data_IF_027780665272
#
_entry.id   IF_027780665272
#
_cell.length_a   1.000
_cell.length_b   1.000
_cell.length_c   1.000
_cell.angle_alpha   90.00
_cell.angle_beta   90.00
_cell.angle_gamma   90.00
#
_symmetry.space_group_name_H-M   'P 1'
#
loop_
_entity.id
_entity.type
_entity.pdbx_description
1 polymer ?
#
# COMPACT_ATOMS: atom_id res chain seq x y z
N UNK A 1 24.39 -6.12 7.64
CA UNK A 1 22.88 -6.26 8.12
C UNK A 1 22.43 -6.29 9.36
N UNK A 2 21.72 -4.94 10.33
CA UNK A 2 21.47 -4.66 11.32
C UNK A 2 21.16 -5.87 11.75
N UNK A 3 21.09 -6.19 13.51
CA UNK A 3 20.42 -7.01 13.60
C UNK A 3 18.80 -6.90 13.84
N UNK A 4 18.32 -5.70 13.60
CA UNK A 4 16.84 -4.97 14.06
C UNK A 4 16.02 -5.84 12.62
N UNK A 5 16.60 -6.55 11.43
CA UNK A 5 15.82 -6.67 10.57
C UNK A 5 16.01 -7.81 10.74
N UNK A 6 17.08 -8.88 11.44
CA UNK A 6 17.11 -10.47 11.51
C UNK A 6 15.91 -10.52 12.11
N UNK A 7 14.79 -10.22 11.98
CA UNK A 7 13.82 -11.20 13.10
C UNK A 7 12.23 -10.68 11.89
N UNK A 8 12.59 -10.34 10.63
CA UNK A 8 11.75 -10.42 9.50
C UNK A 8 11.63 -11.83 8.50
N UNK A 9 10.84 -12.11 8.44
CA UNK A 9 10.06 -12.67 6.94
C UNK A 9 10.11 -11.46 5.42
N UNK A 10 10.79 -11.74 4.73
CA UNK A 10 11.18 -10.09 3.49
C UNK A 10 10.46 -11.27 2.42
N UNK A 11 9.11 -10.57 1.74
CA UNK A 11 8.45 -10.34 0.74
C UNK A 11 8.72 -9.30 -0.29
N UNK A 12 9.32 -10.09 -1.42
CA UNK A 12 9.88 -8.82 -2.48
C UNK A 12 8.39 -9.12 -3.92
N UNK A 13 8.28 -7.79 -4.64
CA UNK A 13 7.81 -8.13 -5.16
C UNK A 13 8.21 -7.27 -6.66
N UNK A 14 9.07 -7.52 -7.76
CA UNK A 14 9.96 -6.21 -8.26
C UNK A 14 8.47 -5.83 -9.24
N UNK A 15 9.07 -4.38 -9.95
CA UNK A 15 8.42 -3.56 -10.60
C UNK A 15 8.85 -4.08 -12.21
N UNK A 16 8.10 -3.31 -13.07
CA UNK A 16 8.20 -3.24 -14.83
C UNK A 16 9.74 -2.23 -14.82
N UNK A 17 10.40 -1.57 -13.77
CA UNK A 17 11.76 -1.06 -14.36
C UNK A 17 13.13 -1.53 -13.41
N UNK A 18 13.47 -0.60 -13.48
CA UNK A 18 14.90 -0.78 -12.16
C UNK A 18 14.84 -0.58 -10.92
N UNK A 19 14.30 1.18 -10.66
CA UNK A 19 13.54 1.57 -9.53
C UNK A 19 12.35 0.96 -9.14
N UNK A 20 11.58 0.10 -10.04
CA UNK A 20 10.32 -0.18 -9.16
C UNK A 20 10.10 -1.26 -8.25
N UNK A 21 9.40 -1.16 -7.30
CA UNK A 21 9.55 -2.72 -6.46
C UNK A 21 8.51 -2.22 -5.12
N UNK A 22 8.14 -3.41 -4.65
CA UNK A 22 7.38 -3.41 -3.54
C UNK A 22 7.91 -4.30 -2.41
N UNK A 23 8.93 -4.20 -1.00
CA UNK A 23 9.11 -4.75 -0.33
C UNK A 23 8.33 -5.01 0.79
N UNK A 24 8.01 -6.09 1.71
CA UNK A 24 7.47 -5.99 2.67
C UNK A 24 7.85 -6.61 3.58
N UNK A 25 8.28 -6.31 4.91
CA UNK A 25 9.11 -6.69 6.21
C UNK A 25 7.88 -7.59 6.92
N UNK A 26 7.65 -8.89 7.30
CA UNK A 26 6.73 -9.27 8.50
C UNK A 26 7.75 -9.59 9.57
N UNK A 27 7.34 -9.23 10.86
CA UNK A 27 8.00 -9.53 11.94
C UNK A 27 7.91 -11.72 12.05
N UNK A 28 8.75 -12.15 12.56
CA UNK A 28 8.52 -13.59 12.03
C UNK A 28 7.72 -14.18 13.43
N UNK A 29 6.99 -13.44 14.21
CA UNK A 29 6.07 -14.44 15.06
C UNK A 29 4.84 -14.00 14.85
N UNK A 30 4.93 -13.11 13.11
CA UNK A 30 3.41 -13.08 12.44
C UNK A 30 3.49 -13.96 11.44
N UNK A 31 2.38 -14.65 11.32
CA UNK A 31 2.68 -15.89 10.31
C UNK A 31 1.45 -15.44 8.95
N UNK A 32 2.35 -15.43 7.93
CA UNK A 32 2.31 -14.47 6.54
C UNK A 32 2.69 -15.43 5.89
N UNK A 33 1.71 -15.64 4.39
CA UNK A 33 1.28 -16.33 3.07
C UNK A 33 1.52 -15.63 2.20
N UNK A 34 2.18 -16.00 0.81
CA UNK A 34 2.45 -15.16 -0.22
C UNK A 34 1.40 -15.36 -1.05
N UNK A 35 0.10 -14.78 -1.35
CA UNK A 35 -0.59 -14.91 -2.30
C UNK A 35 -0.61 -14.57 -3.79
N UNK A 36 -0.60 -15.75 -4.48
CA UNK A 36 -0.13 -15.39 -6.12
C UNK A 36 -0.53 -14.25 -6.72
N UNK A 37 0.20 -13.49 -7.22
CA UNK A 37 -0.17 -12.13 -8.27
C UNK A 37 1.17 -12.10 -8.87
N UNK A 38 1.23 -11.72 -10.30
CA UNK A 38 1.77 -11.64 -11.24
C UNK A 38 1.68 -10.06 -11.22
N UNK A 39 1.38 -9.52 -11.12
CA UNK A 39 0.69 -7.73 -10.87
C UNK A 39 2.67 -7.18 -10.38
N UNK A 40 2.90 -6.10 -11.50
CA UNK A 40 4.42 -5.95 -11.24
C UNK A 40 4.28 -4.98 -9.67
N UNK A 41 5.15 -4.76 -9.18
CA UNK A 41 5.22 -3.68 -8.13
C UNK A 41 3.55 -3.90 -7.04
N UNK A 42 2.99 -5.10 -6.93
CA UNK A 42 2.23 -5.40 -6.25
C UNK A 42 2.66 -7.04 -5.58
N UNK A 43 2.68 -6.71 -4.20
CA UNK A 43 2.84 -8.13 -3.24
C UNK A 43 1.79 -8.23 -2.16
N UNK A 44 1.21 -9.10 -2.49
CA UNK A 44 -0.10 -9.58 -1.62
C UNK A 44 0.61 -10.36 -0.42
N UNK A 45 -0.15 -10.84 0.89
CA UNK A 45 0.26 -11.37 1.92
C UNK A 45 -0.85 -11.59 2.49
N UNK A 46 -1.46 -13.10 2.74
CA UNK A 46 -2.69 -13.09 3.87
C UNK A 46 -1.91 -13.13 4.87
N UNK A 47 -2.25 -12.44 6.06
CA UNK A 47 -1.43 -12.38 7.43
C UNK A 47 -2.29 -12.62 8.60
N UNK A 48 -2.04 -13.79 9.66
CA UNK A 48 -2.71 -15.01 10.33
C UNK A 48 -2.74 -13.93 11.72
N UNK A 49 -3.90 -13.76 11.59
CA UNK A 49 -4.16 -13.23 13.22
C UNK A 49 -5.39 -13.97 13.79
N UNK A 50 -6.18 -13.77 14.71
CA UNK A 50 -7.13 -14.10 15.36
C UNK A 50 -8.68 -14.24 13.65
N UNK A 51 -8.30 -12.91 12.95
CA UNK A 51 -8.85 -13.28 11.70
C UNK A 51 -7.55 -13.08 10.72
N UNK A 52 -7.68 -13.45 9.52
CA UNK A 52 -6.78 -13.57 8.32
C UNK A 52 -7.38 -11.84 7.61
N UNK A 53 -6.18 -11.24 7.58
CA UNK A 53 -5.97 -9.96 7.42
C UNK A 53 -5.28 -10.19 5.93
N UNK A 54 -5.49 -9.72 4.31
CA UNK A 54 -4.86 -9.79 3.86
C UNK A 54 -4.36 -8.50 3.51
N UNK A 55 -2.95 -7.99 3.02
CA UNK A 55 -2.59 -6.88 2.99
C UNK A 55 -1.51 -7.43 1.34
N UNK A 56 -2.43 -5.86 0.55
CA UNK A 56 -1.57 -5.64 -1.18
C UNK A 56 -0.78 -4.36 -0.34
N UNK A 57 0.52 -4.77 -1.00
CA UNK A 57 1.49 -3.44 -0.38
C UNK A 57 1.91 -3.22 -2.43
N UNK A 58 1.69 -1.80 -2.58
CA UNK A 58 1.93 -1.41 -3.90
C UNK A 58 2.61 -0.06 -4.17
N UNK A 59 2.82 0.12 -5.33
CA UNK A 59 3.17 1.31 -5.54
C UNK A 59 3.23 1.64 -7.22
N UNK A 60 2.24 2.69 -7.17
CA UNK A 60 1.56 2.93 -8.56
C UNK A 60 2.70 3.84 -9.03
N UNK A 61 3.86 3.76 -10.39
CA UNK A 61 4.99 4.71 -11.16
C UNK A 61 3.60 5.55 -12.10
N UNK A 62 3.99 7.02 -11.25
CA UNK A 62 3.28 8.60 -12.33
C UNK A 62 3.13 8.32 -13.66
N UNK A 63 4.18 7.31 -14.64
CA UNK A 63 4.86 7.29 -15.70
C UNK A 63 3.75 6.83 -16.15
N UNK A 64 3.45 5.68 -15.54
CA UNK A 64 1.97 5.11 -15.97
C UNK A 64 0.41 5.03 -15.54
N UNK A 65 -0.47 4.66 -16.46
CA UNK A 65 -1.72 4.47 -16.08
C UNK A 65 -2.11 3.35 -15.44
N UNK A 66 -2.53 2.86 -14.31
CA UNK A 66 -3.08 1.70 -13.71
C UNK A 66 -4.05 1.55 -14.01
N UNK A 67 -4.52 -0.10 -14.68
CA UNK A 67 -5.85 -0.31 -14.04
C UNK A 67 -6.84 -0.98 -12.81
N UNK A 68 -7.09 -0.13 -12.49
CA UNK A 68 -7.54 -0.73 -10.57
C UNK A 68 -8.34 -1.83 -10.81
N UNK A 69 -8.92 -2.31 -11.92
CA UNK A 69 -9.87 -3.49 -11.86
C UNK A 69 -9.05 -4.96 -11.79
N UNK A 70 -7.52 -4.84 -12.19
CA UNK A 70 -6.60 -5.79 -12.29
C UNK A 70 -6.21 -5.97 -10.79
N UNK A 71 -6.50 -5.04 -10.05
CA UNK A 71 -6.62 -5.85 -8.57
C UNK A 71 -7.66 -6.43 -7.81
N UNK A 72 -8.42 -6.36 -8.20
CA UNK A 72 -9.93 -6.51 -7.83
C UNK A 72 -9.64 -8.07 -7.42
N UNK A 73 -9.20 -8.81 -8.19
CA UNK A 73 -9.14 -10.54 -7.95
C UNK A 73 -8.52 -10.92 -6.62
N UNK A 74 -7.54 -9.74 -6.24
CA UNK A 74 -7.15 -9.96 -4.92
C UNK A 74 -7.54 -9.68 -3.67
N UNK A 75 -8.98 -8.88 -4.08
CA UNK A 75 -9.39 -8.08 -2.76
C UNK A 75 -10.42 -8.95 -2.31
N UNK A 76 -10.56 -9.04 -0.90
CA UNK A 76 -11.09 -9.76 0.30
C UNK A 76 -12.07 -8.81 1.10
N UNK A 77 -13.01 -9.78 1.58
CA UNK A 77 -14.12 -9.12 2.57
C UNK A 77 -12.87 -8.58 3.82
N UNK A 78 -11.65 -8.34 3.96
CA UNK A 78 -10.97 -8.40 5.26
C UNK A 78 -9.29 -7.98 4.55
N UNK A 79 -9.09 -6.99 4.13
CA UNK A 79 -7.74 -6.17 3.78
C UNK A 79 -7.43 -5.07 3.96
N UNK A 80 -6.04 -5.02 3.16
CA UNK A 80 -6.04 -3.61 3.15
C UNK A 80 -4.96 -3.45 1.96
N UNK A 81 -4.96 -2.27 1.25
CA UNK A 81 -4.21 -2.10 0.37
C UNK A 81 -3.57 -0.42 0.47
N UNK A 82 -1.97 -0.66 0.61
CA UNK A 82 -0.83 0.28 1.31
C UNK A 82 -0.24 0.31 0.10
N UNK A 83 0.20 1.75 0.40
CA UNK A 83 2.02 2.32 -0.49
C UNK A 83 1.23 3.28 -1.39
N UNK A 84 2.28 3.56 -1.94
CA UNK A 84 2.08 5.04 -3.16
C UNK A 84 1.40 4.70 -4.71
N UNK A 85 0.12 5.65 -4.16
CA UNK A 85 -0.84 5.31 -5.34
C UNK A 85 -0.35 6.62 -6.51
N UNK A 86 0.23 7.25 -6.22
CA UNK A 86 0.57 8.39 -6.87
C UNK A 86 -0.97 9.20 -7.47
N UNK A 87 -1.44 8.92 -6.89
CA UNK A 87 -2.75 9.99 -7.06
C UNK A 87 -2.82 10.85 -5.18
N UNK A 88 -3.38 12.21 -5.57
CA UNK A 88 -3.75 12.67 -4.25
C UNK A 88 -5.76 12.45 -4.77
N UNK A 89 -6.64 11.73 -3.83
CA UNK A 89 -7.39 11.82 -3.49
C UNK A 89 -8.65 13.05 -4.17
N UNK A 90 -8.21 14.37 -3.97
CA UNK A 90 -8.81 15.47 -3.66
C UNK A 90 -8.01 15.92 -5.11
N UNK A 91 -6.86 16.36 -5.38
CA UNK A 91 -6.49 17.38 -6.40
C UNK A 91 -6.33 16.61 -7.80
N UNK A 92 -6.52 15.56 -8.08
CA UNK A 92 -6.23 14.61 -9.58
C UNK A 92 -7.20 14.44 -10.17
N UNK A 93 -8.35 15.01 -9.57
CA UNK A 93 -9.88 15.10 -10.28
C UNK A 93 -10.32 13.70 -11.34
N UNK A 94 -10.51 13.63 -12.55
CA UNK A 94 -11.01 12.45 -13.18
C UNK A 94 -9.81 10.94 -12.74
N UNK A 95 -8.95 11.45 -12.44
CA UNK A 95 -8.00 10.11 -11.50
C UNK A 95 -8.36 9.65 -10.16
N UNK A 96 -8.59 10.72 -9.56
CA UNK A 96 -8.92 10.43 -8.18
C UNK A 96 -10.56 10.12 -8.04
N UNK A 97 -11.34 10.26 -9.25
CA UNK A 97 -12.89 9.65 -9.08
C UNK A 97 -12.50 8.37 -9.82
N UNK A 98 -11.93 7.74 -10.93
CA UNK A 98 -11.83 6.47 -11.31
C UNK A 98 -11.18 5.55 -10.14
N UNK A 99 -10.19 6.07 -9.36
CA UNK A 99 -9.54 5.37 -8.12
C UNK A 99 -10.85 5.03 -7.14
N UNK A 100 -11.54 6.28 -6.84
CA UNK A 100 -12.85 6.41 -5.52
C UNK A 100 -14.15 5.52 -6.12
N UNK A 101 -14.26 5.62 -7.51
CA UNK A 101 -15.24 4.66 -7.33
C UNK A 101 -14.86 3.05 -7.56
N UNK A 102 -13.83 2.63 -8.21
CA UNK A 102 -13.19 1.28 -8.08
C UNK A 102 -13.11 1.29 -6.68
N UNK A 103 -12.37 1.57 -5.67
CA UNK A 103 -13.00 1.25 -3.83
C UNK A 103 -13.46 0.82 -3.76
N UNK A 104 -14.68 2.31 -4.13
CA UNK A 104 -16.27 2.31 -3.79
C UNK A 104 -17.14 0.23 -4.01
N UNK A 105 -16.71 0.12 -5.69
CA UNK A 105 -17.18 -1.02 -6.37
C UNK A 105 -16.39 -2.22 -5.48
N UNK A 106 -15.50 -2.16 -4.62
CA UNK A 106 -15.01 -3.37 -4.01
C UNK A 106 -15.11 -2.91 -2.41
N UNK A 107 -16.17 -2.39 -2.00
CA UNK A 107 -16.03 -1.45 -0.68
C UNK A 107 -15.08 -1.22 0.27
N UNK A 108 -14.23 -0.64 -0.64
CA UNK A 108 -12.89 0.21 0.17
C UNK A 108 -13.48 1.45 0.51
N UNK A 109 -12.82 2.15 1.87
CA UNK A 109 -12.56 3.22 2.31
C UNK A 109 -11.52 3.78 1.80
N UNK A 110 -10.60 5.01 1.36
CA UNK A 110 -9.43 5.68 1.91
C UNK A 110 -9.39 5.89 3.01
N UNK A 111 -8.48 5.67 3.58
CA UNK A 111 -8.03 6.10 4.55
C UNK A 111 -6.87 7.10 4.60
N UNK A 112 -6.78 8.15 4.70
CA UNK A 112 -6.03 9.47 4.55
C UNK A 112 -5.16 9.71 5.56
N UNK A 113 -3.73 10.04 5.22
CA UNK A 113 -3.39 10.36 6.55
C UNK A 113 -3.90 12.12 7.45
N UNK A 114 -3.16 12.22 8.31
CA UNK A 114 -3.20 14.06 8.35
C UNK A 114 -2.44 14.91 7.57
N UNK A 115 -1.31 14.04 6.96
CA UNK A 115 -0.50 15.47 6.52
C UNK A 115 0.04 14.81 5.01
N UNK A 116 0.51 15.39 4.47
CA UNK A 116 0.83 15.11 2.99
C UNK A 116 2.49 14.36 3.07
N UNK A 117 2.32 12.78 2.29
CA UNK A 117 3.33 11.82 1.85
C UNK A 117 4.12 12.36 0.95
N UNK A 118 3.95 13.76 0.20
CA UNK A 118 5.35 14.11 -0.70
C UNK A 118 5.54 15.46 -0.19
N UNK A 119 7.06 15.27 -0.23
CA UNK A 119 8.32 15.80 0.07
C UNK A 119 8.38 16.98 -1.51
N UNK A 120 8.02 16.46 -2.05
CA UNK A 120 8.28 17.31 -3.67
C UNK A 120 7.27 18.53 -3.66
N UNK A 121 5.70 17.70 -3.44
CA UNK A 121 4.45 18.77 -3.85
C UNK A 121 3.85 18.21 -2.34
N UNK A 122 2.73 19.42 -2.39
CA UNK A 122 1.98 19.47 -1.31
C UNK A 122 0.41 19.07 -1.72
N UNK A 123 1.05 17.51 -1.50
CA UNK A 123 -0.17 16.02 -2.26
C UNK A 123 0.23 15.05 -1.07
N UNK A 124 -0.95 14.34 -1.50
CA UNK A 124 -0.92 13.06 -0.62
C UNK A 124 -1.22 11.68 -1.73
N UNK A 125 -0.33 11.24 -1.49
CA UNK A 125 0.24 9.87 -2.65
C UNK A 125 0.14 8.67 -1.86
N UNK A 126 0.27 8.55 -0.93
CA UNK A 126 0.65 7.48 -0.20
C UNK A 126 -0.82 7.17 0.91
N UNK A 127 -1.20 5.93 0.86
CA UNK A 127 -2.37 5.86 1.49
C UNK A 127 -2.87 4.54 1.53
N UNK A 128 -3.94 4.48 2.58
CA UNK A 128 -4.51 2.70 2.68
C UNK A 128 -5.94 3.31 1.83
N UNK A 129 -6.39 1.95 1.69
CA UNK A 129 -7.71 1.57 0.98
C UNK A 129 -7.77 0.56 2.03
N UNK A 130 -8.94 0.31 2.80
CA UNK A 130 -9.16 -0.66 3.75
C UNK A 130 -10.72 -1.14 3.40
N UNK A 131 -10.96 -2.63 4.20
CA UNK A 131 -12.03 -3.40 3.97
C UNK A 131 -12.05 -4.28 5.27
N UNK A 132 -13.12 -3.96 6.04
CA UNK A 132 -13.25 -5.09 7.15
C UNK A 132 -11.89 -5.12 8.31
N UNK A 133 -11.35 -4.27 7.88
CA UNK A 133 -9.82 -3.78 8.89
C UNK A 133 -9.87 -2.43 9.08
N UNK A 134 -9.94 -2.30 10.88
CA UNK A 134 -9.61 -0.75 11.21
C UNK A 134 -8.06 -0.43 11.23
N UNK A 135 -7.54 0.89 10.70
CA UNK A 135 -6.11 1.17 10.64
C UNK A 135 -6.48 2.52 10.81
N UNK A 136 -5.30 3.16 11.67
CA UNK A 136 -5.23 4.56 11.52
C UNK A 136 -3.68 5.08 11.03
N UNK A 137 -3.48 5.66 9.89
CA UNK A 137 -2.43 5.91 9.28
C UNK A 137 -1.99 7.46 9.51
N UNK A 138 -0.94 8.08 10.00
CA UNK A 138 -0.28 9.09 9.89
C UNK A 138 1.01 9.19 8.82
N UNK A 139 1.71 10.28 8.54
CA UNK A 139 2.90 10.44 8.10
C UNK A 139 3.81 10.42 9.16
N UNK A 140 5.02 9.76 8.72
CA UNK A 140 6.12 10.01 9.90
C UNK A 140 7.06 10.47 9.16
N UNK A 141 6.92 12.02 9.89
CA UNK A 141 8.52 12.80 9.76
C UNK A 141 9.44 12.35 10.28
N UNK A 142 10.51 12.00 9.36
CA UNK A 142 11.82 11.73 9.48
C UNK A 142 12.84 11.94 8.76
N UNK A 143 13.99 11.58 8.90
CA UNK A 143 15.07 12.28 8.09
C UNK A 143 15.45 11.03 7.15
N UNK A 144 14.54 10.71 6.15
CA UNK A 144 14.54 10.19 4.98
C UNK A 144 15.28 11.04 4.01
N UNK A 145 16.01 9.95 3.03
CA UNK A 145 16.60 10.17 1.81
C UNK A 145 15.60 10.00 0.88
N UNK A 146 14.00 9.52 0.94
CA UNK A 146 13.25 9.31 0.30
C UNK A 146 12.53 10.74 -0.11
N UNK A 147 12.03 10.79 -1.08
CA UNK A 147 10.97 12.18 -1.64
C UNK A 147 9.75 12.17 -0.99
N UNK A 148 9.57 10.99 -0.25
CA UNK A 148 7.94 10.59 0.58
C UNK A 148 8.53 10.15 2.29
N UNK A 149 7.54 10.88 2.74
CA UNK A 149 7.36 10.75 3.89
C UNK A 149 7.19 9.21 4.27
N UNK A 150 7.65 8.33 5.09
CA UNK A 150 6.88 7.12 5.52
C UNK A 150 5.39 7.26 5.86
N UNK A 151 4.86 5.94 5.96
CA UNK A 151 3.68 5.87 6.26
C UNK A 151 4.00 4.80 8.04
N UNK A 152 3.21 5.76 8.77
CA UNK A 152 3.03 4.48 10.06
C UNK A 152 1.36 4.28 9.93
N UNK A 153 1.40 2.86 10.13
CA UNK A 153 0.25 2.68 10.31
C UNK A 153 -0.33 1.91 11.54
N UNK A 154 -1.72 1.89 12.38
CA UNK A 154 -1.43 1.06 13.55
C UNK A 154 -2.93 -0.12 13.64
N UNK A 155 -2.97 -1.35 13.87
CA UNK A 155 -4.06 -1.64 13.49
C UNK A 155 -4.91 -2.21 14.99
#
# INVERSE_FOLDING_TARGET
MSAALSNHNVFYQSGENAHGGVLVMVRKDISAVRVSCSLPSICALDLQFDQTIRLIAMYAPESKKRNWTDLTPLVTNCCMILGDFNIDTEQDGEKADRLLKWMDSCCHGPVVPDSNTSLRLDRTIDYAATIGVDITIQAYESDTTSDHNPLLGVL
#
